data_IF_164597752484
#
_entry.id   IF_164597752484
#
_cell.length_a   1.000
_cell.length_b   1.000
_cell.length_c   1.000
_cell.angle_alpha   90.00
_cell.angle_beta   90.00
_cell.angle_gamma   90.00
#
_symmetry.space_group_name_H-M   'P 1'
#
loop_
_entity.id
_entity.type
_entity.pdbx_description
1 polymer ?
#
# COMPACT_ATOMS: atom_id res chain seq x y z
N UNK A 1 18.88 20.79 14.69
CA UNK A 1 17.65 20.41 14.09
C UNK A 1 17.31 18.85 14.42
N UNK A 2 16.07 18.99 15.49
CA UNK A 2 15.61 17.15 15.51
C UNK A 2 14.06 17.56 14.44
N UNK A 3 14.10 17.10 13.66
CA UNK A 3 13.51 17.01 12.65
C UNK A 3 12.91 15.88 12.73
N UNK A 4 11.92 14.93 13.80
CA UNK A 4 11.21 14.04 12.79
C UNK A 4 11.12 13.72 11.83
N UNK A 5 11.91 12.59 11.28
CA UNK A 5 11.61 12.21 9.58
C UNK A 5 9.95 11.94 9.23
N UNK A 6 10.06 11.87 7.76
CA UNK A 6 8.12 12.07 7.42
C UNK A 6 8.05 10.22 7.29
N UNK A 7 6.89 10.14 8.42
CA UNK A 7 6.62 8.30 8.66
C UNK A 7 5.73 7.77 7.41
N UNK A 8 5.87 6.44 6.87
CA UNK A 8 4.58 6.30 5.99
C UNK A 8 3.39 5.77 6.91
N UNK A 9 2.35 6.29 7.12
CA UNK A 9 1.34 5.66 8.34
C UNK A 9 0.31 4.76 7.74
N UNK A 10 -0.18 3.68 8.43
CA UNK A 10 -0.93 2.78 7.64
C UNK A 10 -2.31 2.69 7.72
N UNK A 11 -3.10 2.48 7.26
CA UNK A 11 -4.52 1.97 7.57
C UNK A 11 -4.47 0.69 7.52
N UNK A 12 -5.28 -0.06 8.88
CA UNK A 12 -5.02 -1.63 8.73
C UNK A 12 -6.40 -1.84 8.89
N UNK A 13 -7.34 -2.94 8.63
CA UNK A 13 -8.54 -3.82 9.05
C UNK A 13 -8.18 -4.51 10.15
N UNK A 14 -6.98 -4.93 10.67
CA UNK A 14 -6.39 -5.76 11.76
C UNK A 14 -5.62 -4.83 13.09
N UNK A 15 -5.49 -5.66 13.69
CA UNK A 15 -4.65 -5.21 15.59
C UNK A 15 -3.37 -6.03 15.53
N UNK A 16 -2.63 -5.71 15.61
CA UNK A 16 -1.16 -6.80 16.19
C UNK A 16 -1.60 -7.10 17.30
N UNK A 17 -1.36 -8.90 17.61
CA UNK A 17 -1.75 -9.58 19.01
C UNK A 17 -1.13 -8.72 20.14
N UNK A 18 0.08 -8.49 19.82
CA UNK A 18 1.31 -7.54 20.36
C UNK A 18 0.43 -5.86 21.37
N UNK A 19 -0.39 -5.70 20.73
CA UNK A 19 -0.95 -4.28 20.88
C UNK A 19 0.07 -3.15 20.12
N UNK A 20 -0.76 -2.31 19.76
CA UNK A 20 0.27 -1.29 18.87
C UNK A 20 0.83 -0.45 19.37
N UNK A 21 2.34 -0.28 18.95
CA UNK A 21 3.03 0.91 18.78
C UNK A 21 1.59 2.28 19.54
N UNK A 22 2.21 3.09 20.61
CA UNK A 22 1.51 4.51 20.41
C UNK A 22 1.73 4.93 19.50
N UNK A 23 0.36 5.17 18.77
CA UNK A 23 0.24 4.95 17.19
C UNK A 23 -0.78 7.01 17.65
N UNK A 24 -0.01 8.02 16.40
CA UNK A 24 -0.68 9.21 16.51
C UNK A 24 -2.24 9.40 16.14
N UNK A 25 -2.50 8.14 15.71
CA UNK A 25 -4.36 8.07 15.61
C UNK A 25 -5.21 7.68 17.07
N UNK A 26 -3.81 7.34 17.91
CA UNK A 26 -5.18 6.88 18.91
C UNK A 26 -5.10 8.54 19.95
N UNK A 27 -6.32 8.47 19.66
CA UNK A 27 -7.31 9.41 20.69
C UNK A 27 -6.78 9.00 21.79
N UNK A 28 -6.81 10.15 22.88
CA UNK A 28 -7.37 9.51 24.02
C UNK A 28 -8.89 9.75 24.04
N UNK A 29 -10.16 8.54 24.68
CA UNK A 29 -11.07 8.65 24.69
C UNK A 29 -11.51 9.66 24.75
N UNK A 30 -11.42 10.45 25.96
CA UNK A 30 -11.78 11.67 26.10
C UNK A 30 -11.05 13.17 25.31
N UNK A 31 -10.27 13.14 24.74
CA UNK A 31 -9.98 13.80 23.58
C UNK A 31 -10.79 13.78 22.28
N UNK A 32 -11.47 12.53 22.15
CA UNK A 32 -12.62 12.38 21.12
C UNK A 32 -13.68 12.60 21.38
N UNK A 33 -14.09 12.61 22.35
CA UNK A 33 -15.99 13.29 23.44
C UNK A 33 -15.54 14.43 23.18
N UNK A 34 -14.93 15.14 23.68
CA UNK A 34 -14.68 16.17 23.85
C UNK A 34 -14.66 17.25 22.55
N UNK A 35 -13.98 16.53 21.92
CA UNK A 35 -13.85 17.11 19.95
C UNK A 35 -15.32 16.98 19.28
N UNK A 36 -16.23 15.85 19.93
CA UNK A 36 -17.65 15.47 19.43
C UNK A 36 -18.73 16.39 20.20
N UNK A 37 -18.45 17.03 21.01
CA UNK A 37 -19.05 17.83 21.88
C UNK A 37 -20.31 17.08 23.30
N UNK A 38 -19.40 15.47 23.52
CA UNK A 38 -20.31 14.84 24.47
C UNK A 38 -19.66 15.24 25.61
N UNK A 39 -20.60 14.82 26.80
CA UNK A 39 -19.79 15.18 27.99
C UNK A 39 -19.09 13.71 28.26
N UNK A 40 -17.75 14.66 28.94
CA UNK A 40 -16.67 13.83 29.93
C UNK A 40 -17.79 13.00 30.72
N UNK A 41 -17.94 11.69 30.54
CA UNK A 41 -18.28 10.75 31.10
C UNK A 41 -17.31 10.83 32.94
N UNK A 42 -17.30 11.64 33.74
CA UNK A 42 -16.54 11.90 34.89
C UNK A 42 -16.11 10.52 35.96
N UNK A 43 -17.34 9.70 35.55
CA UNK A 43 -17.16 8.16 35.73
C UNK A 43 -15.42 7.36 35.66
N UNK A 44 -15.11 8.24 34.29
CA UNK A 44 -13.78 7.14 34.19
C UNK A 44 -12.84 8.11 35.08
N UNK A 45 -12.72 8.75 35.76
CA UNK A 45 -11.18 9.42 36.40
C UNK A 45 -11.01 8.70 37.42
N UNK A 46 -11.54 7.52 37.87
CA UNK A 46 -11.28 6.68 38.63
C UNK A 46 -11.12 4.92 38.02
N UNK A 47 -10.90 5.03 36.53
CA UNK A 47 -10.23 4.04 36.29
C UNK A 47 -8.79 3.78 36.13
N UNK A 48 -8.65 3.45 37.01
CA UNK A 48 -7.47 2.30 37.25
C UNK A 48 -7.52 1.63 35.84
N UNK A 49 -6.66 1.75 34.91
CA UNK A 49 -6.57 0.48 34.06
C UNK A 49 -6.56 -1.01 34.69
N UNK A 50 -8.03 -1.63 35.02
CA UNK A 50 -7.53 -2.98 35.69
C UNK A 50 -6.59 -3.50 34.34
N UNK A 51 -6.01 -4.28 35.27
CA UNK A 51 -4.68 -5.19 34.78
C UNK A 51 -5.73 -5.61 33.87
N UNK A 52 -5.06 -5.92 32.38
CA UNK A 52 -5.92 -6.39 31.45
C UNK A 52 -5.96 -7.44 31.46
N UNK A 53 -7.63 -7.52 31.72
CA UNK A 53 -8.33 -8.46 31.87
C UNK A 53 -8.81 -9.28 30.38
N UNK A 54 -7.58 -10.25 30.36
CA UNK A 54 -7.82 -10.78 29.08
C UNK A 54 -8.50 -10.44 27.98
N UNK A 55 -8.51 -9.82 27.30
CA UNK A 55 -9.99 -9.66 26.29
C UNK A 55 -9.95 -10.53 25.61
N UNK A 56 -11.03 -11.00 25.39
CA UNK A 56 -10.72 -12.53 24.28
C UNK A 56 -10.30 -11.90 23.32
N UNK A 57 -9.24 -12.85 22.81
CA UNK A 57 -8.33 -12.28 21.45
C UNK A 57 -8.98 -11.84 20.22
N UNK A 58 -9.17 -10.72 19.61
CA UNK A 58 -9.82 -10.88 18.53
C UNK A 58 -9.47 -11.93 16.99
N UNK A 59 -10.77 -13.16 17.00
CA UNK A 59 -9.75 -14.02 16.79
C UNK A 59 -9.28 -13.45 15.18
N UNK A 60 -9.61 -12.26 14.81
CA UNK A 60 -9.13 -12.29 13.52
C UNK A 60 -7.20 -11.08 13.51
N UNK A 61 -7.19 -10.83 14.40
CA UNK A 61 -5.98 -10.54 15.07
C UNK A 61 -4.52 -10.96 14.82
N UNK A 62 -3.61 -11.04 13.85
CA UNK A 62 -2.35 -12.13 13.83
C UNK A 62 -1.46 -11.80 15.24
N UNK A 63 -1.12 -13.06 15.57
CA UNK A 63 -1.02 -13.38 16.86
C UNK A 63 0.50 -13.88 17.12
N UNK A 64 1.05 -12.86 16.78
CA UNK A 64 2.72 -12.55 15.95
C UNK A 64 3.42 -12.11 17.64
N UNK A 65 2.69 -11.23 17.95
CA UNK A 65 3.44 -10.59 19.63
C UNK A 65 4.41 -9.66 18.90
N UNK A 66 4.64 -9.25 17.67
CA UNK A 66 5.18 -7.89 17.17
C UNK A 66 4.18 -7.16 16.21
N UNK A 67 4.85 -6.07 16.39
CA UNK A 67 4.07 -5.10 15.40
C UNK A 67 4.75 -4.74 14.74
N UNK A 68 4.00 -3.94 13.45
CA UNK A 68 4.31 -3.57 12.70
C UNK A 68 5.50 -2.44 13.07
N UNK A 69 6.50 -1.80 11.82
CA UNK A 69 7.61 -1.51 11.89
C UNK A 69 7.05 0.28 11.48
N UNK A 70 5.62 0.19 10.73
CA UNK A 70 5.18 0.78 10.56
C UNK A 70 3.85 1.83 11.27
N UNK A 71 3.86 3.17 11.93
CA UNK A 71 2.66 3.50 12.73
C UNK A 71 1.49 3.39 11.79
N UNK A 72 0.61 3.11 12.47
CA UNK A 72 -0.88 3.06 11.76
C UNK A 72 -2.19 2.34 12.72
N UNK A 73 -3.21 2.78 12.22
CA UNK A 73 -4.42 2.26 12.89
C UNK A 73 -5.78 1.83 12.51
N UNK A 74 -6.00 1.35 12.81
CA UNK A 74 -7.55 0.62 12.33
C UNK A 74 -8.54 1.31 12.48
N UNK A 75 -8.97 2.31 13.60
CA UNK A 75 -9.67 3.09 14.02
C UNK A 75 -10.48 4.07 13.44
N UNK A 76 -9.53 4.62 12.43
CA UNK A 76 -10.11 5.82 11.54
C UNK A 76 -10.85 4.94 10.49
N UNK A 77 -11.61 6.06 9.67
CA UNK A 77 -12.47 5.90 8.61
C UNK A 77 -12.05 5.74 7.33
N UNK A 78 -12.23 4.75 6.84
CA UNK A 78 -11.63 4.70 5.01
C UNK A 78 -11.79 6.19 4.93
N UNK A 79 -12.95 6.62 4.27
CA UNK A 79 -12.74 8.41 3.54
C UNK A 79 -11.74 9.25 4.41
N UNK A 80 -11.42 8.90 5.76
CA UNK A 80 -10.20 9.76 6.14
C UNK A 80 -8.90 9.68 5.49
N UNK A 81 -8.69 8.23 6.15
CA UNK A 81 -7.57 7.28 5.50
C UNK A 81 -7.61 7.58 3.56
N UNK A 82 -8.55 7.59 2.97
CA UNK A 82 -8.40 7.80 1.57
C UNK A 82 -8.13 9.05 1.45
N UNK A 83 -8.72 10.49 2.20
CA UNK A 83 -8.04 11.44 1.67
C UNK A 83 -6.68 11.98 2.24
N UNK A 84 -6.60 10.93 3.08
CA UNK A 84 -4.54 11.26 3.53
C UNK A 84 -3.83 11.22 2.20
N UNK A 85 -4.47 10.12 2.39
CA UNK A 85 -3.26 9.39 0.97
C UNK A 85 -3.27 10.02 -0.52
N UNK A 86 -4.51 10.12 -0.47
CA UNK A 86 -4.32 11.33 -1.98
C UNK A 86 -4.21 12.93 -1.74
N UNK A 87 -3.97 13.22 -0.58
CA UNK A 87 -2.98 14.66 -0.23
C UNK A 87 -2.22 14.81 -1.28
N UNK A 88 -2.21 14.77 -2.48
CA UNK A 88 -0.94 14.80 -3.17
C UNK A 88 -0.11 16.54 -3.11
N UNK A 89 0.31 16.96 -2.77
CA UNK A 89 1.30 18.16 -2.37
C UNK A 89 1.06 18.57 -3.78
N UNK A 90 1.02 19.98 -3.72
CA UNK A 90 0.55 20.97 -4.62
C UNK A 90 -0.61 20.60 -5.28
N UNK A 91 -1.78 19.51 -5.77
CA UNK A 91 -3.09 19.35 -5.82
C UNK A 91 -3.81 19.88 -4.60
N UNK A 92 -3.83 19.06 -3.92
CA UNK A 92 -4.69 18.99 -2.44
C UNK A 92 -3.89 20.06 -0.98
N UNK A 93 -4.90 20.43 -0.26
CA UNK A 93 -4.46 20.80 0.99
C UNK A 93 -4.34 19.48 1.91
N UNK A 94 -3.39 19.32 2.72
CA UNK A 94 -2.72 18.05 3.76
C UNK A 94 -3.74 18.19 4.89
N UNK A 95 -3.93 17.03 5.19
CA UNK A 95 -5.13 16.47 6.30
C UNK A 95 -4.43 16.95 7.47
N UNK A 96 -5.10 17.81 8.18
CA UNK A 96 -4.62 17.77 9.69
C UNK A 96 -5.92 16.84 10.32
N UNK A 97 -5.05 15.89 11.00
CA UNK A 97 -6.04 14.34 11.77
C UNK A 97 -5.14 14.16 12.93
N UNK A 98 -5.95 14.24 14.46
CA UNK A 98 -4.96 14.28 15.36
C UNK A 98 -4.31 14.74 15.72
N UNK A 99 -3.64 15.83 15.75
CA UNK A 99 -2.60 16.39 15.95
C UNK A 99 -1.52 16.72 14.97
N UNK A 100 -1.75 15.21 13.66
CA UNK A 100 -1.15 15.15 12.83
C UNK A 100 -0.81 15.59 11.63
N UNK A 101 0.12 16.29 10.62
CA UNK A 101 -0.48 16.36 9.00
C UNK A 101 -0.16 15.49 8.06
N UNK A 102 -1.06 15.04 7.52
CA UNK A 102 -1.17 14.16 6.92
C UNK A 102 -0.90 13.94 5.24
N UNK A 103 -0.04 13.85 4.29
CA UNK A 103 -0.25 14.05 2.97
C UNK A 103 0.09 12.75 2.23
N UNK A 104 0.19 12.98 0.65
CA UNK A 104 0.17 11.96 0.60
C UNK A 104 1.26 10.28 0.23
N UNK A 105 1.17 9.16 0.55
CA UNK A 105 1.71 8.57 0.70
C UNK A 105 2.36 8.25 -0.34
N UNK A 106 2.29 8.22 -1.93
CA UNK A 106 3.45 8.83 -2.92
C UNK A 106 4.80 9.19 -2.41
N UNK A 107 4.76 10.47 -1.92
CA UNK A 107 6.25 10.99 -1.71
C UNK A 107 6.85 10.11 -1.03
N UNK A 108 6.93 9.01 -0.18
CA UNK A 108 7.45 8.17 0.48
C UNK A 108 7.34 7.10 0.01
N UNK A 109 6.26 6.32 -0.76
CA UNK A 109 6.15 4.80 -0.85
C UNK A 109 5.05 5.02 -2.47
N UNK A 110 5.37 5.41 -3.32
CA UNK A 110 5.11 5.48 -4.60
C UNK A 110 4.54 4.27 -5.06
N UNK A 111 5.39 3.01 -4.76
CA UNK A 111 5.47 1.39 -5.21
C UNK A 111 5.32 0.95 -3.89
N UNK A 112 4.06 0.83 -2.92
CA UNK A 112 3.49 0.22 -2.20
C UNK A 112 4.31 -1.49 -1.74
N UNK A 113 4.80 -2.16 -2.70
CA UNK A 113 5.04 -3.64 -3.10
C UNK A 113 5.47 -3.62 -1.76
N UNK A 114 6.74 -3.41 -2.21
CA UNK A 114 7.71 -3.48 -0.25
C UNK A 114 7.22 -3.65 0.62
N UNK A 115 6.04 -2.41 1.57
CA UNK A 115 5.56 -1.89 2.35
C UNK A 115 4.57 -3.41 2.68
N UNK A 116 3.81 -3.72 1.80
CA UNK A 116 3.11 -4.96 1.55
C UNK A 116 3.58 -5.98 2.08
N UNK A 117 4.43 -6.30 1.57
CA UNK A 117 5.17 -7.83 1.73
C UNK A 117 5.81 -7.63 2.93
N UNK A 118 6.34 -6.57 3.85
CA UNK A 118 6.59 -6.10 4.99
C UNK A 118 5.50 -6.70 5.55
N UNK A 119 4.54 -5.61 5.70
CA UNK A 119 3.27 -6.12 6.39
C UNK A 119 2.58 -7.55 6.07
N UNK A 120 2.91 -8.52 5.10
CA UNK A 120 2.36 -9.51 4.44
C UNK A 120 3.29 -10.47 5.77
N UNK A 121 4.42 -10.45 5.72
CA UNK A 121 5.24 -11.12 6.76
C UNK A 121 5.26 -11.25 8.30
N UNK A 122 4.95 -9.43 8.91
CA UNK A 122 4.79 -9.22 10.13
C UNK A 122 2.72 -10.08 10.39
N UNK A 123 2.21 -10.08 9.48
CA UNK A 123 0.95 -10.70 9.78
C UNK A 123 1.04 -12.33 9.34
N UNK A 124 1.83 -12.70 8.63
CA UNK A 124 1.67 -14.27 8.83
C UNK A 124 2.99 -14.82 8.79
N UNK A 125 3.40 -14.84 10.32
CA UNK A 125 5.00 -15.15 9.98
C UNK A 125 5.07 -16.70 9.91
N UNK A 126 5.91 -17.07 9.21
CA UNK A 126 6.72 -18.19 8.45
C UNK A 126 5.51 -19.26 7.56
N UNK A 127 4.74 -18.25 7.25
CA UNK A 127 3.38 -18.55 5.83
C UNK A 127 4.44 -17.93 4.65
N UNK A 128 4.72 -18.39 3.53
CA UNK A 128 5.94 -18.85 2.28
C UNK A 128 5.19 -17.74 1.65
N UNK A 129 5.58 -16.68 1.35
CA UNK A 129 4.87 -15.81 0.28
C UNK A 129 4.42 -16.32 -1.37
N UNK A 130 3.54 -16.75 -1.72
CA UNK A 130 3.63 -17.87 -2.87
C UNK A 130 3.56 -16.49 -4.25
N UNK A 131 2.64 -15.32 -3.93
CA UNK A 131 2.38 -14.37 -5.10
C UNK A 131 2.39 -13.09 -4.79
N UNK A 132 3.19 -12.04 -5.52
CA UNK A 132 3.02 -10.75 -5.68
C UNK A 132 3.15 -10.25 -6.92
N UNK A 133 1.62 -9.67 -6.88
CA UNK A 133 1.13 -8.80 -8.12
C UNK A 133 1.78 -6.90 -7.52
N UNK A 134 2.31 -6.59 -8.81
CA UNK A 134 2.27 -4.57 -8.42
C UNK A 134 1.46 -4.13 -10.18
N UNK A 135 0.92 -3.42 -9.59
CA UNK A 135 0.35 -2.46 -10.97
C UNK A 135 0.70 -1.35 -11.08
N UNK A 136 1.21 -0.86 -11.76
CA UNK A 136 1.88 0.69 -11.91
C UNK A 136 0.57 1.36 -12.65
N UNK A 137 0.58 2.73 -12.50
CA UNK A 137 -0.41 3.59 -13.29
C UNK A 137 0.06 4.12 -14.57
N UNK A 138 1.45 3.66 -15.10
CA UNK A 138 1.69 3.72 -16.10
C UNK A 138 3.89 4.22 -15.81
N UNK A 139 4.38 3.95 -16.75
CA UNK A 139 5.83 4.68 -16.90
C UNK A 139 5.85 5.49 -18.08
N UNK A 140 6.78 6.59 -17.34
CA UNK A 140 7.44 7.14 -18.75
C UNK A 140 8.99 7.16 -19.05
N UNK A 141 8.88 6.95 -20.60
CA UNK A 141 10.49 6.62 -21.04
C UNK A 141 11.06 8.21 -20.25
N UNK A 142 12.38 7.14 -19.53
CA UNK A 142 13.56 8.41 -18.75
C UNK A 142 13.92 9.04 -20.12
N UNK A 143 13.98 10.46 -19.96
CA UNK A 143 14.36 11.47 -20.94
C UNK A 143 15.49 12.18 -19.83
N UNK A 144 16.82 12.16 -20.55
CA UNK A 144 17.15 12.95 -19.82
C UNK A 144 17.03 14.33 -19.49
N UNK A 145 15.91 14.93 -18.43
CA UNK A 145 15.91 16.56 -18.51
C UNK A 145 16.92 17.21 -18.19
N UNK A 146 17.12 18.43 -18.60
CA UNK A 146 18.14 19.38 -18.20
C UNK A 146 18.00 20.06 -17.05
N UNK A 147 18.69 20.40 -16.40
CA UNK A 147 18.83 20.51 -14.64
C UNK A 147 17.92 21.88 -14.92
N UNK A 148 16.94 22.11 -13.97
CA UNK A 148 15.90 23.35 -14.08
C UNK A 148 16.58 23.99 -12.62
N UNK A 149 16.88 25.38 -13.59
CA UNK A 149 17.41 26.09 -12.76
C UNK A 149 16.43 27.11 -11.76
N UNK A 150 16.38 26.42 -10.71
CA UNK A 150 15.59 27.48 -9.53
C UNK A 150 14.92 26.04 -8.64
N UNK A 151 14.90 27.06 -7.33
CA UNK A 151 13.79 26.43 -6.02
C UNK A 151 13.25 25.32 -6.36
N UNK A 152 12.15 26.50 -6.90
CA UNK A 152 10.83 25.25 -7.52
C UNK A 152 11.16 24.13 -8.47
N UNK A 153 12.07 24.13 -9.22
CA UNK A 153 12.85 23.16 -10.15
C UNK A 153 12.91 21.96 -9.80
N UNK A 154 14.19 22.62 -8.44
CA UNK A 154 14.64 21.07 -7.64
C UNK A 154 13.80 21.01 -6.84
N UNK A 155 12.47 21.25 -6.04
CA UNK A 155 11.42 20.96 -5.27
C UNK A 155 10.84 19.73 -6.33
N UNK A 156 10.21 20.42 -7.56
CA UNK A 156 9.62 19.12 -8.36
C UNK A 156 10.86 17.87 -8.57
N UNK A 157 11.94 18.29 -9.08
CA UNK A 157 12.72 17.37 -9.19
C UNK A 157 12.90 16.38 -7.82
N UNK A 158 12.98 16.57 -6.73
CA UNK A 158 13.04 15.94 -5.27
C UNK A 158 11.71 15.16 -5.39
N UNK A 159 10.59 16.24 -5.66
CA UNK A 159 9.15 15.16 -5.66
C UNK A 159 9.27 13.90 -6.71
N UNK A 160 9.40 14.53 -8.09
CA UNK A 160 9.69 13.44 -8.89
C UNK A 160 10.50 12.08 -8.60
N UNK A 161 11.90 12.13 -7.69
CA UNK A 161 12.72 11.17 -7.25
C UNK A 161 12.23 10.48 -6.01
N UNK A 162 11.23 11.06 -5.61
CA UNK A 162 11.07 10.44 -4.31
C UNK A 162 9.84 9.61 -4.57
N UNK A 163 8.93 10.18 -5.81
CA UNK A 163 7.84 9.60 -6.49
C UNK A 163 8.15 8.12 -7.24
N UNK A 164 9.40 7.86 -7.85
CA UNK A 164 9.82 7.10 -8.00
C UNK A 164 9.79 5.47 -7.66
N UNK A 165 8.77 5.00 -8.73
CA UNK A 165 7.96 3.74 -8.38
C UNK A 165 9.18 2.43 -8.66
N UNK A 166 9.85 2.50 -9.63
CA UNK A 166 11.30 1.91 -10.41
C UNK A 166 12.25 1.14 -9.39
N UNK A 167 12.63 2.13 -8.49
CA UNK A 167 13.85 1.63 -7.39
C UNK A 167 13.60 0.89 -6.84
N UNK A 168 12.32 0.46 -6.01
CA UNK A 168 11.17 -0.60 -5.50
C UNK A 168 11.10 -1.42 -6.43
N UNK A 169 10.45 -1.86 -7.62
CA UNK A 169 10.68 -2.78 -8.56
C UNK A 169 11.86 -3.31 -8.46
N UNK A 170 12.70 -2.73 -8.80
CA UNK A 170 14.24 -3.47 -9.13
C UNK A 170 14.56 -4.10 -7.83
N UNK A 171 13.98 -3.41 -6.82
CA UNK A 171 15.15 -4.08 -5.41
C UNK A 171 13.78 -5.51 -5.07
N UNK A 172 12.79 -5.46 -5.73
CA UNK A 172 11.44 -6.62 -6.02
C UNK A 172 12.03 -7.80 -7.05
N UNK A 173 12.41 -7.40 -7.86
CA UNK A 173 13.19 -8.05 -9.10
C UNK A 173 14.21 -8.83 -8.44
N UNK A 174 15.27 -8.31 -8.08
CA UNK A 174 16.17 -8.85 -7.45
C UNK A 174 16.12 -10.05 -6.06
N UNK A 175 15.19 -9.79 -5.18
CA UNK A 175 14.64 -10.23 -4.45
C UNK A 175 13.80 -11.49 -4.74
N UNK A 176 12.50 -11.68 -5.71
CA UNK A 176 11.49 -12.19 -6.38
C UNK A 176 11.61 -12.78 -7.96
N UNK A 177 12.65 -12.12 -8.65
CA UNK A 177 12.70 -12.21 -10.10
C UNK A 177 13.23 -13.60 -10.25
N UNK A 178 13.11 -14.45 -11.26
CA UNK A 178 14.21 -15.28 -11.51
C UNK A 178 14.96 -15.25 -12.26
N UNK A 179 16.85 -15.40 -10.90
CA UNK A 179 17.56 -15.37 -11.35
C UNK A 179 17.90 -16.74 -12.35
N UNK A 180 18.60 -16.35 -13.43
CA UNK A 180 19.76 -17.48 -13.98
C UNK A 180 21.07 -17.75 -13.51
N UNK A 181 21.15 -17.35 -12.31
CA UNK A 181 22.33 -17.15 -11.36
C UNK A 181 22.58 -17.26 -10.53
N UNK A 182 21.39 -18.01 -9.87
CA UNK A 182 22.17 -18.43 -8.08
C UNK A 182 22.70 -17.85 -6.79
N UNK A 183 20.83 -17.30 -6.39
CA UNK A 183 21.19 -17.83 -5.40
C UNK A 183 18.98 -17.37 -4.75
N UNK A 184 18.39 -18.80 -4.92
CA UNK A 184 16.54 -18.49 -4.86
C UNK A 184 16.52 -18.56 -3.42
N UNK A 185 16.55 -17.39 -3.02
CA UNK A 185 16.36 -16.49 -1.63
C UNK A 185 14.47 -16.66 -1.44
N UNK A 186 13.92 -16.84 -2.35
CA UNK A 186 12.84 -17.43 -2.26
C UNK A 186 11.74 -17.48 -3.39
N UNK A 187 10.72 -19.00 -3.23
CA UNK A 187 10.02 -19.76 -3.98
C UNK A 187 8.67 -18.26 -4.58
N UNK A 188 8.65 -16.98 -4.04
CA UNK A 188 7.84 -16.17 -4.36
C UNK A 188 7.70 -15.90 -6.31
N UNK A 189 6.82 -15.95 -6.62
CA UNK A 189 6.29 -15.38 -7.90
C UNK A 189 6.05 -13.93 -8.05
N UNK A 190 6.48 -13.05 -8.74
CA UNK A 190 6.56 -12.07 -8.82
C UNK A 190 6.00 -11.27 -10.10
N UNK A 191 5.07 -10.67 -10.40
CA UNK A 191 4.43 -10.15 -11.87
C UNK A 191 4.50 -8.21 -11.14
N UNK A 192 5.56 -7.81 -12.32
CA UNK A 192 4.60 -6.11 -12.19
C UNK A 192 3.84 -5.81 -13.90
N UNK A 193 3.20 -5.31 -13.54
CA UNK A 193 2.16 -4.88 -15.03
C UNK A 193 2.44 -3.26 -14.92
N UNK A 194 3.40 -2.58 -15.91
CA UNK A 194 3.23 -1.62 -15.68
C UNK A 194 3.49 -0.57 -17.51
N UNK A 195 2.47 0.03 -17.89
CA UNK A 195 2.04 0.17 -19.31
C UNK A 195 3.57 1.62 -19.62
N UNK A 196 3.91 1.24 -20.80
CA UNK A 196 4.57 2.72 -20.93
C UNK A 196 3.43 3.75 -21.16
N UNK A 197 3.33 4.61 -20.81
CA UNK A 197 2.35 5.90 -21.65
C UNK A 197 2.79 7.18 -22.41
N UNK A 198 4.30 6.77 -22.05
CA UNK A 198 5.00 7.46 -23.84
C UNK A 198 5.70 8.45 -22.83
N UNK A 199 6.42 9.49 -23.30
CA UNK A 199 7.06 10.65 -22.94
C UNK A 199 7.19 11.54 -21.93
N UNK A 200 7.44 11.98 -21.01
CA UNK A 200 7.43 12.83 -20.05
C UNK A 200 7.47 14.31 -20.47
N UNK A 201 8.02 14.64 -21.40
CA UNK A 201 8.12 15.90 -22.37
C UNK A 201 6.85 16.37 -22.77
N UNK A 202 5.97 15.49 -23.29
CA UNK A 202 4.84 15.61 -24.05
C UNK A 202 3.88 16.49 -23.23
N UNK A 203 4.16 16.44 -22.12
CA UNK A 203 3.15 17.02 -21.24
C UNK A 203 1.42 16.87 -21.30
N UNK A 204 1.43 15.01 -22.35
CA UNK A 204 0.15 14.68 -22.47
C UNK A 204 -0.98 14.02 -21.24
N UNK A 205 -0.23 13.22 -20.38
CA UNK A 205 -1.08 12.64 -19.30
C UNK A 205 -0.54 13.53 -17.89
N UNK A 206 -0.54 14.69 -17.47
CA UNK A 206 -0.38 15.43 -16.01
C UNK A 206 -1.38 14.20 -14.78
N UNK A 207 -1.30 14.46 -14.31
CA UNK A 207 -2.02 13.49 -12.63
C UNK A 207 -3.26 14.14 -12.40
N UNK A 208 -3.29 15.42 -13.08
CA UNK A 208 -4.97 15.76 -12.71
C UNK A 208 -5.57 15.74 -14.36
N UNK A 209 -5.35 15.37 -15.24
CA UNK A 209 -6.12 14.66 -16.28
C UNK A 209 -7.43 14.44 -16.28
N UNK A 210 -8.40 15.58 -17.07
CA UNK A 210 -9.69 15.12 -17.17
C UNK A 210 -10.86 14.86 -18.12
N UNK A 211 -9.59 14.82 -19.46
CA UNK A 211 -11.00 15.32 -20.97
C UNK A 211 -10.91 13.65 -21.05
N UNK A 212 -11.93 13.31 -21.51
CA UNK A 212 -12.26 12.38 -21.58
C UNK A 212 -11.81 11.47 -23.23
N UNK A 213 -11.17 12.17 -23.99
CA UNK A 213 -10.32 11.90 -25.19
C UNK A 213 -9.14 11.20 -24.56
N UNK A 214 -8.62 11.99 -23.73
CA UNK A 214 -7.12 11.35 -23.52
C UNK A 214 -7.37 10.38 -22.68
N UNK A 215 -8.12 10.40 -21.71
CA UNK A 215 -8.74 9.21 -20.44
C UNK A 215 -8.62 7.58 -21.77
N UNK A 216 -9.61 8.08 -22.48
CA UNK A 216 -9.51 6.80 -23.81
C UNK A 216 -8.32 6.62 -24.16
N UNK A 217 -7.73 7.62 -24.67
CA UNK A 217 -5.71 7.04 -25.10
C UNK A 217 -5.29 6.23 -24.18
N UNK A 218 -5.41 6.67 -22.60
CA UNK A 218 -4.60 5.70 -21.71
C UNK A 218 -5.12 4.42 -22.22
N UNK A 219 -6.60 4.20 -21.90
CA UNK A 219 -7.15 2.65 -21.93
C UNK A 219 -6.41 1.82 -23.15
N UNK A 220 -6.93 2.80 -24.06
CA UNK A 220 -5.78 1.90 -25.52
C UNK A 220 -4.88 1.58 -25.37
N UNK A 221 -3.51 2.33 -24.90
CA UNK A 221 -2.10 2.38 -24.61
C UNK A 221 -2.63 0.98 -23.45
N UNK A 222 -3.17 1.20 -22.59
CA UNK A 222 -3.11 -0.21 -21.97
C UNK A 222 -3.45 -1.60 -22.17
N UNK A 223 -4.70 -1.61 -23.26
CA UNK A 223 -5.31 -2.67 -24.51
C UNK A 223 -4.37 -3.33 -25.17
N UNK A 224 -3.20 -2.07 -25.61
CA UNK A 224 -2.39 -2.85 -26.45
C UNK A 224 -1.17 -3.22 -25.43
N UNK A 225 -0.92 -2.73 -24.26
CA UNK A 225 0.20 -3.31 -23.65
C UNK A 225 -0.34 -4.83 -23.56
N UNK A 226 -1.46 -5.03 -22.89
CA UNK A 226 -2.02 -6.04 -22.48
C UNK A 226 -2.38 -7.33 -23.62
N UNK A 227 -2.11 -6.63 -25.22
CA UNK A 227 -2.17 -7.70 -26.18
C UNK A 227 -0.82 -8.25 -26.43
N UNK A 228 0.45 -7.72 -25.78
CA UNK A 228 1.66 -7.98 -25.76
C UNK A 228 1.81 -9.94 -25.37
N UNK A 229 2.35 -10.32 -26.28
CA UNK A 229 2.65 -11.72 -25.78
C UNK A 229 3.26 -12.25 -24.85
N UNK A 230 4.15 -11.39 -24.20
CA UNK A 230 4.69 -11.32 -22.45
C UNK A 230 3.72 -11.25 -21.60
N UNK A 231 2.93 -10.37 -21.73
CA UNK A 231 1.46 -9.93 -20.82
C UNK A 231 0.30 -10.90 -20.36
N UNK A 232 0.26 -11.27 -22.18
CA UNK A 232 -0.79 -12.49 -22.04
C UNK A 232 0.23 -13.54 -20.98
N UNK A 233 1.49 -13.89 -21.27
CA UNK A 233 2.13 -15.40 -20.57
C UNK A 233 2.37 -15.04 -18.99
N UNK A 234 2.67 -13.83 -18.54
CA UNK A 234 2.35 -13.59 -17.42
C UNK A 234 1.16 -13.55 -16.64
N UNK A 235 0.01 -12.80 -17.51
CA UNK A 235 -1.58 -13.72 -16.43
C UNK A 235 -2.00 -14.52 -16.89
N UNK A 236 -1.03 -15.39 -17.64
CA UNK A 236 -2.31 -16.96 -17.59
C UNK A 236 -1.59 -17.76 -16.74
N UNK A 237 0.03 -17.70 -16.50
CA UNK A 237 0.43 -18.25 -15.37
C UNK A 237 0.08 -17.64 -13.80
N UNK A 238 -0.56 -16.24 -13.86
CA UNK A 238 -0.74 -15.53 -12.59
C UNK A 238 -2.62 -16.14 -12.16
N UNK A 239 -2.79 -16.39 -13.43
CA UNK A 239 -4.68 -17.32 -14.06
C UNK A 239 -4.39 -18.63 -13.38
N UNK A 240 -3.34 -19.57 -13.17
CA UNK A 240 -3.00 -20.82 -13.29
C UNK A 240 -2.69 -20.77 -11.65
N UNK A 241 -1.98 -19.97 -11.21
CA UNK A 241 -1.18 -19.64 -9.92
C UNK A 241 -2.97 -19.81 -8.45
N UNK A 242 -3.50 -18.63 -9.37
CA UNK A 242 -4.86 -18.22 -8.43
C UNK A 242 -5.82 -19.01 -8.13
N UNK A 243 -6.15 -19.86 -9.42
CA UNK A 243 -7.09 -20.89 -9.45
C UNK A 243 -6.15 -22.20 -10.22
N UNK A 244 -5.60 -22.79 -9.04
CA UNK A 244 -4.91 -24.13 -9.61
C UNK A 244 -6.11 -25.19 -10.15
N UNK A 245 -6.04 -25.82 -11.08
CA UNK A 245 -7.41 -26.75 -11.94
C UNK A 245 -7.83 -27.60 -11.14
N UNK A 246 -7.23 -28.02 -10.06
CA UNK A 246 -7.54 -28.84 -8.66
C UNK A 246 -8.55 -28.44 -7.93
N UNK A 247 -8.77 -27.03 -8.00
CA UNK A 247 -10.00 -26.20 -6.78
C UNK A 247 -11.19 -26.87 -7.21
N UNK A 248 -12.01 -26.42 -8.64
CA UNK A 248 -13.22 -27.10 -8.94
C UNK A 248 -13.55 -28.83 -8.94
N UNK A 249 -12.39 -29.15 -8.93
CA UNK A 249 -12.82 -30.85 -8.48
C UNK A 249 -12.69 -31.35 -6.96
N UNK A 250 -11.92 -30.38 -6.35
CA UNK A 250 -11.93 -30.05 -4.50
C UNK A 250 -13.19 -30.17 -3.71
N UNK A 251 -13.60 -29.16 -4.45
CA UNK A 251 -15.22 -28.30 -4.33
C UNK A 251 -16.05 -29.10 -4.50
N UNK A 252 -16.21 -29.94 -5.71
CA UNK A 252 -17.04 -30.46 -6.00
C UNK A 252 -17.28 -31.97 -5.48
N UNK A 253 -15.49 -32.44 -4.88
CA UNK A 253 -15.51 -33.76 -4.10
C UNK A 253 -16.03 -33.61 -2.66
N UNK A 254 -16.09 -32.49 -2.24
CA UNK A 254 -16.35 -32.13 -0.75
C UNK A 254 -17.71 -32.11 -0.59
N UNK A 255 -18.69 -31.79 -1.81
CA UNK A 255 -20.01 -31.73 -1.69
C UNK A 255 -20.45 -33.26 -2.20
N UNK A 256 -20.50 -34.00 -2.66
CA UNK A 256 -20.20 -35.39 -2.86
C UNK A 256 -20.02 -36.16 -1.56
N UNK A 257 -19.32 -35.46 -0.73
CA UNK A 257 -18.93 -36.36 0.44
C UNK A 257 -19.64 -36.07 1.74
N UNK A 258 -20.65 -35.06 1.44
CA UNK A 258 -21.41 -34.50 2.64
C UNK A 258 -23.14 -34.77 1.96
N UNK A 259 -23.57 -35.54 0.83
CA UNK A 259 -24.20 -36.26 0.86
C UNK A 259 -24.59 -37.68 0.71
N UNK A 260 -23.67 -38.52 1.00
CA UNK A 260 -23.84 -39.95 1.39
C UNK A 260 -23.83 -40.17 2.96
#
# INVERSE_FOLDING_TARGET
MSSSPSQLCLLRNYNYGGGELPDSFTIDPNKARQRLGLEIDVAMETHVPPTPKRVAPIKCAPRTGKGSRYPGSFRVTQKIALRATTAAPTFFKPLLSFDELYCDGGIVASNPSAVAVHEARAVYPGVPLELLVSIGTGEFTEIKVPPRVGWDGVVAQILDSATDAEGVHHILEDVFGEEKGGTKMASTTYFRFNANVGRPDSGKFPIDEIDPGRLQELCDIVDAYMEEDEQKLKLKKLGDLIHPKGWIQRAIQCNIDKSA
#
